data_IF_661865582546
#
_entry.id   IF_661865582546
#
_cell.length_a   1.000
_cell.length_b   1.000
_cell.length_c   1.000
_cell.angle_alpha   90.00
_cell.angle_beta   90.00
_cell.angle_gamma   90.00
#
_symmetry.space_group_name_H-M   'P 1'
#
loop_
_entity.id
_entity.type
_entity.pdbx_description
1 polymer ?
#
# COMPACT_ATOMS: atom_id res chain seq x y z
N UNK A 1 -26.39 13.80 36.50
CA UNK A 1 -25.41 12.78 36.05
C UNK A 1 -24.24 13.27 35.59
N UNK A 2 -23.08 13.48 36.45
CA UNK A 2 -21.81 13.86 35.95
C UNK A 2 -21.02 12.91 34.49
N UNK A 3 -20.79 13.92 33.39
CA UNK A 3 -20.29 12.79 32.20
C UNK A 3 -18.71 12.18 32.69
N UNK A 4 -19.26 10.89 32.53
CA UNK A 4 -17.73 10.28 32.84
C UNK A 4 -16.52 10.04 31.58
N UNK A 5 -15.47 10.62 31.96
CA UNK A 5 -14.28 10.50 31.09
C UNK A 5 -13.67 9.22 31.49
N UNK A 6 -13.38 8.96 30.83
CA UNK A 6 -12.15 7.23 30.86
C UNK A 6 -11.00 7.79 30.30
N UNK A 7 -9.88 7.83 30.57
CA UNK A 7 -8.59 7.96 30.81
C UNK A 7 -7.55 6.65 29.70
N UNK A 8 -8.78 5.78 29.69
CA UNK A 8 -8.25 4.25 28.76
C UNK A 8 -8.23 4.99 27.42
N UNK A 9 -6.86 4.90 26.80
CA UNK A 9 -7.18 4.95 24.92
C UNK A 9 -7.74 4.04 24.42
N UNK A 10 -8.82 4.40 23.81
CA UNK A 10 -9.58 3.73 22.89
C UNK A 10 -8.27 3.16 21.89
N UNK A 11 -8.91 2.01 21.95
CA UNK A 11 -8.26 0.57 20.69
C UNK A 11 -7.68 1.55 19.57
N UNK A 12 -7.26 1.69 18.79
CA UNK A 12 -6.97 1.77 17.34
C UNK A 12 -7.79 1.18 16.51
N UNK A 13 -9.17 1.81 16.06
CA UNK A 13 -10.21 0.70 14.72
C UNK A 13 -9.09 1.13 13.51
N UNK A 14 -8.80 -0.23 13.12
CA UNK A 14 -8.43 0.95 11.67
C UNK A 14 -9.35 1.07 11.06
N UNK A 15 -9.24 2.41 10.20
CA UNK A 15 -10.17 2.96 9.42
C UNK A 15 -10.40 1.69 8.17
N UNK A 16 -11.20 1.74 7.56
CA UNK A 16 -11.75 0.85 6.03
C UNK A 16 -10.06 0.73 5.42
N UNK A 17 -9.54 -0.78 4.94
CA UNK A 17 -9.31 -0.72 3.94
C UNK A 17 -9.51 0.01 2.72
N UNK A 18 -9.21 0.51 2.05
CA UNK A 18 -9.29 1.26 0.80
C UNK A 18 -8.66 0.20 -0.43
N UNK A 19 -9.16 0.56 -1.53
CA UNK A 19 -8.42 -0.05 -2.83
C UNK A 19 -7.50 0.49 -3.12
N UNK A 20 -5.78 0.42 -3.71
CA UNK A 20 -4.99 1.10 -4.02
C UNK A 20 -4.81 0.54 -5.38
N UNK A 21 -4.96 1.17 -6.81
CA UNK A 21 -4.27 0.47 -7.54
C UNK A 21 -2.70 0.75 -8.21
N UNK A 22 -2.04 -0.25 -8.21
CA UNK A 22 -0.03 -0.14 -8.21
C UNK A 22 0.07 -0.31 -9.91
N UNK A 23 0.89 0.84 -9.80
CA UNK A 23 0.96 1.12 -11.14
C UNK A 23 2.55 0.70 -11.30
N UNK A 24 3.05 -0.64 -11.83
CA UNK A 24 4.77 -0.73 -12.15
C UNK A 24 5.39 -0.27 -13.28
N UNK A 25 6.08 0.55 -13.46
CA UNK A 25 6.60 0.84 -14.78
C UNK A 25 8.53 0.09 -14.83
N UNK A 26 8.44 -0.31 -15.58
CA UNK A 26 10.23 -1.18 -15.41
C UNK A 26 10.90 -0.79 -16.61
N UNK A 27 12.02 -0.60 -16.77
CA UNK A 27 13.29 -0.12 -17.41
C UNK A 27 13.33 -0.92 -18.50
N UNK A 28 12.40 -1.95 -18.65
CA UNK A 28 12.35 -2.72 -20.33
C UNK A 28 11.21 -2.14 -21.04
N UNK A 29 10.33 -0.88 -20.53
CA UNK A 29 9.31 -0.40 -20.95
C UNK A 29 8.42 -1.38 -20.58
N UNK A 30 8.07 -2.45 -19.77
CA UNK A 30 7.04 -3.01 -19.37
C UNK A 30 6.34 -2.40 -18.29
N UNK A 31 4.89 -2.35 -18.37
CA UNK A 31 4.11 -2.70 -17.20
C UNK A 31 3.14 -3.06 -16.71
N UNK A 32 2.78 -3.46 -15.08
CA UNK A 32 2.49 -4.51 -14.22
C UNK A 32 1.45 -3.77 -13.34
N UNK A 33 -0.05 -4.34 -13.58
CA UNK A 33 -1.10 -3.09 -12.82
C UNK A 33 -1.75 -4.22 -11.79
N UNK A 34 -0.93 -4.25 -10.07
CA UNK A 34 -2.34 -4.99 -9.36
C UNK A 34 -2.98 -3.69 -8.66
N UNK A 35 -4.12 -4.59 -7.84
CA UNK A 35 -4.24 -3.88 -6.84
C UNK A 35 -4.45 -4.52 -5.44
N UNK A 36 -4.16 -3.65 -4.38
CA UNK A 36 -4.00 -3.95 -2.98
C UNK A 36 -4.82 -3.43 -2.36
N UNK A 37 -5.00 -4.14 -1.38
CA UNK A 37 -5.75 -3.10 0.13
C UNK A 37 -5.18 -2.81 1.10
N UNK A 38 -5.23 -1.83 1.21
CA UNK A 38 -4.20 -0.88 2.62
C UNK A 38 -5.13 0.01 3.21
N UNK A 39 -4.38 0.20 4.64
CA UNK A 39 -5.06 1.23 5.28
C UNK A 39 -4.84 3.16 5.00
N UNK A 40 -3.90 2.78 3.91
CA UNK A 40 -3.48 4.21 3.94
C UNK A 40 -2.14 3.86 2.63
N UNK A 41 -2.00 5.03 1.83
CA UNK A 41 -1.23 5.15 0.70
C UNK A 41 0.40 4.78 0.96
N UNK A 42 0.72 5.08 2.35
CA UNK A 42 1.70 4.78 2.85
C UNK A 42 1.94 3.48 2.62
N UNK A 43 0.93 3.01 3.73
CA UNK A 43 1.31 1.16 3.38
C UNK A 43 0.94 0.50 2.14
N UNK A 44 -0.06 0.77 1.50
CA UNK A 44 0.01 0.46 0.02
C UNK A 44 1.03 0.50 -0.64
N UNK A 45 2.43 1.61 -0.37
CA UNK A 45 3.32 1.48 -1.20
C UNK A 45 4.51 0.67 -0.42
N UNK A 46 4.39 0.64 1.00
CA UNK A 46 5.41 -0.77 1.59
C UNK A 46 5.11 -2.14 1.16
N UNK A 47 3.71 -2.59 1.07
CA UNK A 47 3.13 -3.35 0.64
C UNK A 47 3.54 -3.61 -0.81
N UNK A 48 3.61 -2.79 -1.57
CA UNK A 48 3.91 -2.70 -3.03
C UNK A 48 5.21 -2.86 -3.27
N UNK A 49 6.16 -2.27 -2.11
CA UNK A 49 7.46 -2.57 -2.79
C UNK A 49 7.71 -3.78 -2.42
N UNK A 50 7.26 -4.55 -1.53
CA UNK A 50 7.62 -5.98 -1.15
C UNK A 50 7.04 -6.91 -1.99
N UNK A 51 5.69 -7.06 -2.30
CA UNK A 51 5.33 -7.93 -3.05
C UNK A 51 6.06 -7.55 -4.54
N UNK A 52 6.31 -6.48 -5.01
CA UNK A 52 7.32 -6.09 -6.54
C UNK A 52 8.75 -6.29 -6.54
N UNK A 53 9.12 -6.26 -4.97
CA UNK A 53 10.63 -6.99 -4.58
C UNK A 53 11.14 -8.19 -4.86
N UNK A 54 10.02 -9.17 -4.39
CA UNK A 54 10.12 -10.78 -4.13
C UNK A 54 9.95 -11.06 -5.49
N UNK A 55 9.07 -10.34 -6.83
CA UNK A 55 9.00 -10.88 -7.65
C UNK A 55 9.90 -10.28 -8.70
N UNK A 56 10.48 -9.07 -8.69
CA UNK A 56 11.16 -8.21 -9.19
C UNK A 56 12.73 -8.65 -9.36
N UNK A 57 13.35 -9.04 -8.15
CA UNK A 57 14.85 -9.31 -7.76
C UNK A 57 14.96 -11.11 -8.73
N UNK A 58 14.12 -11.63 -8.53
CA UNK A 58 14.33 -12.73 -9.87
C UNK A 58 14.66 -12.36 -11.01
N UNK A 59 14.86 -11.49 -11.84
CA UNK A 59 15.37 -11.73 -13.26
C UNK A 59 15.42 -10.45 -14.09
N UNK A 60 16.19 -9.45 -13.62
CA UNK A 60 16.97 -8.14 -14.60
C UNK A 60 15.76 -7.36 -15.10
N UNK A 61 15.00 -6.76 -14.19
CA UNK A 61 14.20 -5.66 -14.45
C UNK A 61 14.11 -4.34 -13.31
N UNK A 62 14.97 -3.54 -13.37
CA UNK A 62 15.12 -2.28 -12.67
C UNK A 62 14.15 -1.89 -12.95
N UNK A 63 13.36 -1.71 -11.76
CA UNK A 63 12.16 -1.19 -11.73
C UNK A 63 12.11 0.79 -11.92
N UNK A 64 11.60 1.55 -12.16
CA UNK A 64 11.44 2.82 -12.83
C UNK A 64 10.84 3.36 -12.61
N UNK A 65 9.49 3.48 -11.68
CA UNK A 65 8.61 3.78 -11.15
C UNK A 65 7.02 3.36 -10.89
N UNK A 66 7.05 3.66 -9.41
CA UNK A 66 5.86 2.75 -8.88
C UNK A 66 4.49 4.16 -8.45
N UNK A 67 3.31 4.01 -9.39
CA UNK A 67 2.53 4.89 -9.08
C UNK A 67 1.15 4.12 -8.49
N UNK A 68 0.55 5.12 -7.30
CA UNK A 68 -0.64 4.14 -6.50
C UNK A 68 -1.42 5.20 -6.49
N UNK A 69 -2.94 4.70 -6.96
CA UNK A 69 -3.81 5.75 -7.12
C UNK A 69 -5.08 4.86 -6.21
N UNK A 70 -5.92 5.62 -5.22
CA UNK A 70 -6.75 5.08 -4.50
C UNK A 70 -7.97 4.89 -5.57
N UNK A 71 -9.06 3.60 -5.28
CA UNK A 71 -10.17 3.88 -6.04
C UNK A 71 -10.87 3.45 -5.59
#
# INVERSE_FOLDING_TARGET
>A
MQPHWTTEPRPFMPTKKCKYTVLVFLKNGGMHTKIIEAYSSESATTQARELFDIDSILFNFILYSIIILQI
#
